data_IF_084173138359
#
_entry.id   IF_084173138359
#
_cell.length_a   1.000
_cell.length_b   1.000
_cell.length_c   1.000
_cell.angle_alpha   90.00
_cell.angle_beta   90.00
_cell.angle_gamma   90.00
#
_symmetry.space_group_name_H-M   'P 1'
#
loop_
_entity.id
_entity.type
_entity.pdbx_description
1 polymer ?
#
# COMPACT_ATOMS: atom_id res chain seq x y z
N UNK A 1 29.63 0.58 -25.63
CA UNK A 1 28.92 1.82 -25.71
C UNK A 1 27.36 1.06 -26.38
N UNK A 2 27.10 0.72 -24.92
CA UNK A 2 25.69 0.12 -24.78
C UNK A 2 24.77 0.53 -23.65
N UNK A 3 24.98 1.57 -23.01
CA UNK A 3 24.54 1.71 -21.32
C UNK A 3 23.66 2.87 -21.25
N UNK A 4 23.63 3.95 -22.55
CA UNK A 4 22.84 4.80 -22.93
C UNK A 4 21.56 4.70 -23.55
N UNK A 5 21.16 3.42 -23.90
CA UNK A 5 19.69 2.65 -24.60
C UNK A 5 18.58 2.56 -23.45
N UNK A 6 19.18 2.13 -22.18
CA UNK A 6 18.59 1.26 -21.35
C UNK A 6 18.11 2.32 -20.46
N UNK A 7 18.57 3.77 -19.83
CA UNK A 7 18.23 4.50 -19.56
C UNK A 7 16.78 5.04 -19.85
N UNK A 8 17.07 5.70 -20.97
CA UNK A 8 16.16 6.15 -21.91
C UNK A 8 14.96 5.28 -22.24
N UNK A 9 14.63 4.05 -21.78
CA UNK A 9 13.50 3.18 -21.79
C UNK A 9 12.98 3.29 -20.69
N UNK A 10 14.11 2.89 -19.21
CA UNK A 10 13.40 2.86 -17.73
C UNK A 10 12.27 4.34 -17.72
N UNK A 11 13.39 5.59 -17.98
CA UNK A 11 12.48 6.93 -18.00
C UNK A 11 10.82 7.05 -18.48
N UNK A 12 11.27 6.60 -20.30
CA UNK A 12 10.03 6.64 -20.82
C UNK A 12 8.22 5.69 -19.90
N UNK A 13 8.69 4.58 -19.28
CA UNK A 13 7.96 3.44 -18.32
C UNK A 13 7.36 4.49 -17.49
N UNK A 14 8.62 5.56 -16.52
CA UNK A 14 8.11 6.12 -15.61
C UNK A 14 7.43 7.59 -15.70
N UNK A 15 7.82 7.89 -16.99
CA UNK A 15 6.80 9.30 -17.10
C UNK A 15 5.28 8.70 -17.60
N UNK A 16 5.34 7.69 -18.52
CA UNK A 16 4.16 6.73 -18.85
C UNK A 16 3.26 6.83 -17.67
N UNK A 17 3.86 5.89 -16.31
CA UNK A 17 3.17 5.68 -14.78
C UNK A 17 3.06 6.70 -14.48
N UNK A 18 3.59 8.35 -14.84
CA UNK A 18 3.08 9.08 -13.86
C UNK A 18 1.89 10.22 -14.51
N UNK A 19 1.74 9.71 -15.78
CA UNK A 19 0.55 10.43 -16.60
C UNK A 19 -0.49 9.18 -16.01
N UNK A 20 -0.38 7.52 -15.69
CA UNK A 20 -1.77 7.28 -15.65
C UNK A 20 -2.22 7.02 -14.10
N UNK A 21 -1.05 7.74 -13.37
CA UNK A 21 -1.51 8.00 -11.96
C UNK A 21 -2.19 9.21 -12.15
N UNK A 22 -1.67 10.55 -12.51
CA UNK A 22 -2.31 11.71 -12.43
C UNK A 22 -3.73 11.68 -13.19
N UNK A 23 -4.16 10.39 -14.24
CA UNK A 23 -5.53 10.46 -14.61
C UNK A 23 -6.54 9.83 -13.41
N UNK A 24 -5.51 8.78 -12.93
CA UNK A 24 -6.63 8.30 -11.80
C UNK A 24 -6.88 9.26 -10.71
N UNK A 25 -5.89 10.14 -10.47
CA UNK A 25 -6.04 11.38 -9.42
C UNK A 25 -7.32 12.34 -10.21
N UNK A 26 -7.23 12.45 -10.96
CA UNK A 26 -8.08 13.67 -11.64
C UNK A 26 -9.39 12.93 -11.70
N UNK A 27 -9.49 11.56 -11.89
CA UNK A 27 -10.80 10.78 -12.04
C UNK A 27 -11.49 10.43 -10.42
N UNK A 28 -10.23 10.09 -9.79
CA UNK A 28 -11.08 9.58 -8.37
C UNK A 28 -11.24 10.74 -7.27
N UNK A 29 -10.15 11.90 -7.73
CA UNK A 29 -9.91 13.07 -6.39
C UNK A 29 -10.93 13.60 -6.27
N UNK A 30 -11.70 13.80 -5.00
CA UNK A 30 -12.87 13.93 -4.87
C UNK A 30 -12.44 15.58 -3.61
N UNK A 31 -12.37 16.78 -4.58
CA UNK A 31 -12.48 18.17 -3.53
C UNK A 31 -13.86 18.28 -2.66
N UNK A 32 -12.93 17.86 -1.15
CA UNK A 32 -14.00 17.87 -0.46
C UNK A 32 -14.48 19.64 -0.26
N UNK A 33 -15.62 19.96 -0.55
CA UNK A 33 -16.86 20.94 -0.30
C UNK A 33 -17.28 21.34 0.73
N UNK A 34 -17.67 20.01 1.77
CA UNK A 34 -17.48 20.08 3.68
C UNK A 34 -17.13 19.15 4.06
N UNK A 35 -16.29 19.43 5.24
CA UNK A 35 -15.78 18.18 6.39
C UNK A 35 -16.62 17.25 6.59
N UNK A 36 -17.20 16.29 5.88
CA UNK A 36 -17.79 14.95 6.70
C UNK A 36 -16.80 13.54 6.35
N UNK A 37 -16.58 12.84 6.70
CA UNK A 37 -15.54 12.14 7.09
C UNK A 37 -16.59 10.98 5.94
N UNK A 38 -15.93 11.09 4.30
CA UNK A 38 -16.02 10.52 3.54
C UNK A 38 -15.71 8.86 3.52
N UNK A 39 -16.64 7.90 4.39
CA UNK A 39 -16.47 6.65 3.92
C UNK A 39 -16.41 6.34 2.49
N UNK A 40 -15.05 6.11 1.79
CA UNK A 40 -15.09 5.99 0.57
C UNK A 40 -15.85 5.48 0.04
N UNK A 41 -16.50 6.16 -1.54
CA UNK A 41 -17.36 6.20 -2.42
C UNK A 41 -17.13 4.94 -2.98
N UNK A 42 -16.15 3.63 -2.53
CA UNK A 42 -16.62 3.13 -3.56
C UNK A 42 -18.07 1.80 -3.08
N UNK A 43 -18.71 2.04 -4.04
CA UNK A 43 -19.81 0.79 -4.04
C UNK A 43 -19.13 -0.65 -4.34
N UNK A 44 -18.08 -1.31 -3.19
CA UNK A 44 -17.79 -2.33 -2.91
C UNK A 44 -18.63 -3.20 -3.27
N UNK A 45 -19.56 -3.39 -4.06
CA UNK A 45 -20.70 -4.36 -4.14
C UNK A 45 -20.12 -5.42 -3.13
N UNK A 46 -20.80 -5.54 -2.54
CA UNK A 46 -20.92 -6.46 -0.98
C UNK A 46 -20.39 -8.23 -1.85
N UNK A 47 -20.28 -8.43 -3.38
CA UNK A 47 -20.24 -9.74 -3.88
C UNK A 47 -18.49 -9.53 -4.77
N UNK A 48 -17.82 -8.62 -4.04
CA UNK A 48 -16.34 -8.29 -4.60
C UNK A 48 -15.56 -9.90 -4.54
N UNK A 49 -15.29 -10.66 -5.40
CA UNK A 49 -14.29 -12.43 -5.26
C UNK A 49 -13.54 -12.06 -4.35
N UNK A 50 -12.62 -10.61 -4.47
CA UNK A 50 -11.55 -10.29 -3.81
C UNK A 50 -11.76 -9.89 -2.30
N UNK A 51 -12.65 -9.34 -1.86
CA UNK A 51 -13.28 -9.20 -0.91
C UNK A 51 -14.01 -10.44 0.09
N UNK A 52 -14.49 -10.91 -0.37
CA UNK A 52 -14.79 -12.15 -0.13
C UNK A 52 -13.76 -13.10 0.20
N UNK A 53 -12.83 -13.32 -0.28
CA UNK A 53 -11.16 -14.23 -0.39
C UNK A 53 -10.69 -13.86 0.99
N UNK A 54 -10.57 -12.53 1.36
CA UNK A 54 -10.15 -12.07 2.77
C UNK A 54 -11.13 -11.84 3.43
N UNK A 55 -12.19 -11.78 3.54
CA UNK A 55 -13.15 -12.43 4.60
C UNK A 55 -13.08 -13.71 4.86
N UNK A 56 -13.25 -14.50 3.83
CA UNK A 56 -12.79 -16.01 4.57
C UNK A 56 -11.31 -16.20 5.01
N UNK A 57 -10.70 -15.44 4.84
CA UNK A 57 -8.93 -15.41 5.09
C UNK A 57 -9.09 -15.52 6.86
N UNK A 58 -9.61 -14.44 6.90
CA UNK A 58 -9.91 -13.60 7.93
C UNK A 58 -10.22 -14.73 9.08
N UNK A 59 -11.52 -14.80 8.42
CA UNK A 59 -12.61 -15.98 9.74
C UNK A 59 -11.58 -17.18 9.92
N UNK A 60 -11.30 -18.11 8.84
CA UNK A 60 -10.52 -18.94 9.26
C UNK A 60 -8.96 -19.06 10.09
N UNK A 61 -8.47 -17.91 10.38
CA UNK A 61 -7.61 -17.43 11.13
C UNK A 61 -7.98 -16.87 12.72
N UNK A 62 -9.39 -16.79 13.18
CA UNK A 62 -9.66 -16.22 14.21
C UNK A 62 -10.39 -14.84 13.98
N UNK A 63 -10.09 -14.12 12.96
CA UNK A 63 -10.61 -12.63 12.72
C UNK A 63 -9.45 -11.43 13.31
N UNK A 64 -8.18 -11.81 13.02
CA UNK A 64 -6.95 -11.16 14.25
C UNK A 64 -7.15 -9.14 13.83
N UNK A 65 -7.30 -9.05 15.22
CA UNK A 65 -7.73 -7.57 15.70
C UNK A 65 -6.29 -6.54 15.81
N UNK A 66 -5.25 -7.27 15.90
CA UNK A 66 -4.11 -6.76 16.18
C UNK A 66 -3.23 -6.45 14.27
N UNK A 67 -2.74 -4.79 14.54
CA UNK A 67 -1.83 -5.11 12.93
C UNK A 67 -0.87 -6.16 13.01
N UNK A 68 -0.15 -6.84 14.21
CA UNK A 68 0.54 -7.35 14.20
C UNK A 68 0.36 -9.08 13.89
N UNK A 69 -1.39 -9.72 14.37
CA UNK A 69 -1.29 -10.85 13.90
C UNK A 69 -2.20 -10.49 12.26
N UNK A 70 -2.67 -9.55 11.82
CA UNK A 70 -3.00 -9.27 10.18
C UNK A 70 -1.61 -9.71 9.38
N UNK A 71 -0.71 -9.02 10.30
CA UNK A 71 0.76 -8.67 9.31
C UNK A 71 1.34 -10.58 9.12
N UNK A 72 1.18 -11.22 10.38
CA UNK A 72 1.74 -12.20 10.56
C UNK A 72 0.79 -13.49 9.36
N UNK A 73 -0.57 -13.34 9.55
CA UNK A 73 -1.01 -13.94 8.94
C UNK A 73 -1.10 -13.74 7.05
N UNK A 74 -0.61 -12.20 6.91
CA UNK A 74 -0.44 -12.16 5.47
C UNK A 74 1.21 -12.74 4.91
N UNK A 75 1.99 -12.30 5.67
CA UNK A 75 3.22 -13.13 6.02
C UNK A 75 3.55 -14.44 5.80
N UNK A 76 2.33 -14.92 6.09
CA UNK A 76 2.44 -16.58 6.50
C UNK A 76 2.15 -17.15 4.35
N UNK A 77 0.81 -16.29 4.37
CA UNK A 77 0.45 -16.26 3.02
C UNK A 77 1.53 -16.38 1.83
N UNK A 78 2.14 -15.56 1.99
CA UNK A 78 3.09 -15.29 0.86
C UNK A 78 4.27 -16.27 0.85
N UNK A 79 4.17 -17.10 2.12
CA UNK A 79 5.61 -17.86 2.46
C UNK A 79 6.91 -17.71 2.26
N UNK A 80 7.23 -16.34 2.36
CA UNK A 80 8.71 -15.70 2.54
C UNK A 80 9.47 -15.09 3.48
N UNK A 81 10.34 -15.71 3.52
CA UNK A 81 11.32 -15.68 4.69
C UNK A 81 10.63 -13.81 5.65
N UNK A 82 10.72 -13.55 6.91
CA UNK A 82 10.62 -12.25 6.83
C UNK A 82 11.74 -11.54 6.81
N UNK A 83 13.25 -11.92 6.90
CA UNK A 83 13.95 -10.95 6.11
C UNK A 83 13.87 -10.45 4.85
N UNK A 84 13.43 -11.43 3.84
CA UNK A 84 13.26 -11.09 2.41
C UNK A 84 12.01 -9.81 2.30
N UNK A 85 11.55 -9.82 3.20
CA UNK A 85 10.41 -9.12 2.96
C UNK A 85 10.58 -7.30 3.89
N UNK A 86 11.37 -7.68 5.16
CA UNK A 86 11.70 -6.03 5.47
C UNK A 86 12.95 -5.94 4.94
N UNK A 87 13.78 -6.52 3.58
CA UNK A 87 14.86 -6.05 2.90
C UNK A 87 13.89 -5.25 1.72
N UNK A 88 12.65 -6.15 1.02
CA UNK A 88 11.99 -5.49 0.36
C UNK A 88 11.14 -3.74 0.96
N UNK A 89 10.79 -4.35 2.22
CA UNK A 89 10.27 -2.83 2.49
C UNK A 89 11.24 -1.92 2.91
N UNK A 90 12.46 -1.73 2.90
CA UNK A 90 13.34 -1.60 3.40
C UNK A 90 13.44 -1.02 4.82
N UNK A 91 13.17 -2.15 5.45
CA UNK A 91 12.82 -2.42 6.98
C UNK A 91 14.14 -2.56 7.76
N UNK A 92 14.62 -2.47 8.95
CA UNK A 92 15.58 -3.19 10.18
C UNK A 92 15.65 -4.51 10.00
N UNK A 93 16.50 -5.50 9.93
CA UNK A 93 16.48 -6.77 9.98
C UNK A 93 16.05 -6.84 11.58
N UNK A 94 15.47 -7.78 11.80
CA UNK A 94 14.10 -7.94 13.07
C UNK A 94 13.18 -7.12 13.38
N UNK A 95 12.73 -6.25 11.99
CA UNK A 95 11.46 -5.89 12.51
C UNK A 95 10.61 -6.39 12.96
N UNK A 96 9.98 -7.78 11.97
CA UNK A 96 9.23 -8.69 12.59
C UNK A 96 9.07 -8.93 13.83
N UNK A 97 10.45 -9.01 14.50
CA UNK A 97 10.86 -9.62 15.90
C UNK A 97 10.09 -8.56 16.77
N UNK A 98 10.16 -7.10 16.57
CA UNK A 98 10.24 -6.27 17.30
C UNK A 98 8.73 -6.05 16.94
N UNK A 99 8.04 -5.91 15.80
CA UNK A 99 6.17 -6.35 15.73
C UNK A 99 5.82 -7.18 16.58
N UNK A 100 6.07 -8.20 17.21
CA UNK A 100 5.96 -9.79 17.81
C UNK A 100 6.07 -9.55 18.98
N UNK A 101 7.19 -8.81 19.24
CA UNK A 101 7.31 -8.61 21.29
C UNK A 101 6.80 -7.13 21.60
N UNK A 102 6.36 -6.44 20.73
CA UNK A 102 5.86 -4.74 21.18
C UNK A 102 4.34 -4.98 21.19
N UNK A 103 3.08 -5.27 22.19
CA UNK A 103 1.88 -5.31 22.76
C UNK A 103 1.81 -3.64 21.83
N UNK A 104 0.62 -3.67 21.22
CA UNK A 104 -0.08 -2.52 20.76
C UNK A 104 1.17 -1.75 19.70
N UNK A 105 1.85 -2.43 19.13
CA UNK A 105 3.03 -1.85 17.81
C UNK A 105 2.20 -0.90 16.71
N UNK A 106 2.28 0.49 16.76
CA UNK A 106 1.23 0.89 15.36
C UNK A 106 2.65 1.35 14.70
N UNK A 107 2.42 0.56 13.11
CA UNK A 107 3.42 1.56 12.34
C UNK A 107 3.35 2.49 12.16
N UNK A 108 3.96 3.17 11.39
CA UNK A 108 3.92 4.50 10.65
C UNK A 108 2.87 3.61 9.34
N UNK A 109 2.47 4.66 9.15
CA UNK A 109 1.55 4.71 7.55
C UNK A 109 2.12 4.38 6.29
N UNK A 110 3.88 5.44 6.37
CA UNK A 110 4.67 4.63 5.51
C UNK A 110 5.36 3.55 5.48
N UNK A 111 5.27 2.52 6.66
CA UNK A 111 5.55 1.63 7.13
C UNK A 111 4.50 0.52 6.99
N UNK A 112 3.16 0.46 7.23
CA UNK A 112 2.64 -0.21 6.51
C UNK A 112 2.23 -0.10 4.89
N UNK A 113 2.13 0.85 4.47
CA UNK A 113 2.43 0.95 2.95
C UNK A 113 3.45 0.16 2.41
N UNK A 114 4.88 0.14 2.86
CA UNK A 114 5.78 -0.49 2.69
C UNK A 114 5.66 -2.42 2.50
N UNK A 115 4.94 -2.72 3.64
CA UNK A 115 5.01 -3.87 4.05
C UNK A 115 3.31 -4.07 2.77
N UNK A 116 2.77 -3.75 2.42
CA UNK A 116 1.65 -3.62 1.94
C UNK A 116 2.29 -4.16 -0.16
N UNK A 117 3.11 -3.56 0.12
CA UNK A 117 3.62 -3.46 -1.60
C UNK A 117 5.12 -4.79 -1.16
N UNK A 118 5.47 -5.04 -0.02
CA UNK A 118 6.86 -5.89 -0.24
C UNK A 118 6.22 -6.85 0.01
N UNK A 119 5.00 -7.48 0.52
CA UNK A 119 4.05 -8.62 0.60
C UNK A 119 3.17 -8.87 -0.61
N UNK A 120 3.42 -7.64 -1.61
CA UNK A 120 2.37 -7.97 -3.01
C UNK A 120 1.19 -8.19 -2.44
N UNK A 121 0.20 -7.58 -1.43
CA UNK A 121 -0.63 -7.51 -1.34
C UNK A 121 -1.53 -7.04 -2.29
N UNK A 122 -2.99 -7.51 -2.78
CA UNK A 122 -4.14 -6.69 -3.61
C UNK A 122 -4.82 -5.56 -2.58
N UNK A 123 -5.70 -4.66 -3.28
CA UNK A 123 -6.30 -3.64 -2.59
C UNK A 123 -6.99 -3.70 -1.35
N UNK A 124 -8.13 -4.95 -1.45
CA UNK A 124 -8.43 -5.60 -0.09
C UNK A 124 -7.74 -5.80 1.10
N UNK A 125 -6.39 -6.38 0.87
CA UNK A 125 -5.92 -7.32 1.41
C UNK A 125 -5.13 -6.04 2.26
N UNK A 126 -4.52 -4.97 1.38
CA UNK A 126 -3.85 -3.95 1.94
C UNK A 126 -4.81 -2.45 2.83
N UNK A 127 -6.58 -2.87 2.27
CA UNK A 127 -7.24 -2.35 3.04
C UNK A 127 -7.00 -2.66 4.39
N UNK A 128 -7.19 -4.04 4.86
CA UNK A 128 -7.77 -4.74 5.99
C UNK A 128 -6.08 -4.21 6.66
N UNK A 129 -4.31 -4.63 6.29
CA UNK A 129 -3.92 -4.49 6.99
C UNK A 129 -3.71 -2.74 7.19
N UNK A 130 -3.77 -1.67 6.50
CA UNK A 130 -3.69 -0.35 6.64
C UNK A 130 -4.82 -0.10 7.95
N UNK A 131 -6.16 -0.64 8.33
CA UNK A 131 -7.36 -0.30 8.59
C UNK A 131 -6.81 -1.45 10.36
N UNK A 132 -6.44 -2.27 10.28
CA UNK A 132 -5.18 -2.73 11.37
C UNK A 132 -4.60 -1.87 11.97
N UNK A 133 -4.19 -0.90 11.43
CA UNK A 133 -2.59 -0.02 11.98
C UNK A 133 -3.56 1.39 12.19
N UNK A 134 -4.83 1.18 11.86
CA UNK A 134 -5.66 2.71 12.14
C UNK A 134 -5.58 4.13 11.04
N UNK A 135 -4.66 3.42 9.84
CA UNK A 135 -4.84 3.95 8.92
C UNK A 135 -5.98 3.86 7.66
N UNK A 136 -5.97 5.25 6.74
CA UNK A 136 -6.91 4.86 5.55
C UNK A 136 -6.63 5.29 4.03
N UNK A 137 -6.85 5.03 3.66
CA UNK A 137 -6.51 5.97 1.71
C UNK A 137 -8.01 6.59 1.80
N UNK A 138 -7.67 8.13 1.58
CA UNK A 138 -8.73 8.74 1.28
C UNK A 138 -8.42 9.40 0.14
N UNK A 139 -9.99 9.61 -0.56
CA UNK A 139 -9.92 10.16 -2.25
C UNK A 139 -9.55 11.74 -1.83
N UNK A 140 -9.86 12.20 -0.55
CA UNK A 140 -9.04 13.92 -0.51
C UNK A 140 -7.62 14.40 -0.81
N UNK A 141 -6.92 12.98 -0.35
CA UNK A 141 -5.49 13.31 -0.28
C UNK A 141 -5.00 12.44 -1.73
N UNK A 142 -3.77 13.18 -2.73
CA UNK A 142 -3.64 12.77 -3.89
C UNK A 142 -2.18 11.66 -3.32
N UNK A 143 -1.53 11.67 -2.48
CA UNK A 143 -0.56 10.66 -1.88
C UNK A 143 -1.63 9.25 -1.93
N UNK A 144 -2.84 9.78 -0.97
CA UNK A 144 -3.50 8.20 -0.93
C UNK A 144 -4.16 7.53 -2.50
N UNK A 145 -4.61 8.37 -3.00
CA UNK A 145 -4.86 8.06 -4.55
C UNK A 145 -3.56 7.12 -5.18
N UNK A 146 -2.14 7.79 -5.05
CA UNK A 146 -1.43 7.42 -5.81
C UNK A 146 -0.64 6.44 -5.04
N UNK A 147 -1.04 5.64 -3.58
CA UNK A 147 -0.66 4.88 -3.17
C UNK A 147 -2.09 3.40 -3.74
N UNK A 148 -3.07 4.00 -3.82
CA UNK A 148 -4.07 3.19 -4.32
C UNK A 148 -3.88 2.47 -5.64
N UNK A 149 -3.48 3.85 -6.46
CA UNK A 149 -3.32 3.21 -8.35
C UNK A 149 -2.08 2.39 -8.16
N UNK A 150 -1.09 2.36 -7.37
CA UNK A 150 -0.04 1.28 -7.56
C UNK A 150 -1.09 -0.18 -6.69
N UNK A 151 -1.01 -0.10 -5.63
CA UNK A 151 -2.28 -1.02 -5.15
C UNK A 151 -2.85 -1.80 -6.34
N UNK A 152 -4.06 -1.27 -6.77
CA UNK A 152 -4.63 -1.41 -7.70
C UNK A 152 -4.06 -2.27 -8.91
N UNK A 153 -2.77 -1.82 -9.29
CA UNK A 153 -2.34 -1.69 -10.63
C UNK A 153 -1.30 -2.86 -10.00
N UNK A 154 -1.34 -3.43 -9.18
CA UNK A 154 -0.13 -4.22 -8.28
C UNK A 154 1.47 -4.54 -8.93
N UNK A 155 1.17 -2.58 -9.08
CA UNK A 155 2.63 -2.46 -9.07
C UNK A 155 3.80 -1.95 -7.30
N UNK A 156 4.16 -2.84 -7.30
CA UNK A 156 4.94 -3.34 -5.92
C UNK A 156 6.51 -2.76 -5.73
N UNK A 157 7.30 -1.84 -6.75
CA UNK A 157 7.89 -1.53 -6.78
C UNK A 157 8.32 -0.06 -5.57
N UNK A 158 8.73 0.36 -4.71
CA UNK A 158 9.04 0.94 -3.58
C UNK A 158 9.47 2.37 -4.56
N UNK A 159 10.67 1.98 -4.90
CA UNK A 159 10.94 3.17 -5.95
C UNK A 159 10.41 3.73 -7.10
N UNK A 160 9.56 3.00 -7.99
CA UNK A 160 8.92 4.27 -8.46
C UNK A 160 7.26 4.80 -7.76
N UNK A 161 7.61 4.36 -6.70
CA UNK A 161 6.32 4.61 -5.84
C UNK A 161 6.63 5.65 -5.37
N UNK A 162 7.84 6.12 -5.14
CA UNK A 162 8.24 7.12 -4.14
C UNK A 162 8.32 8.09 -5.50
N UNK A 163 9.23 7.91 -6.84
CA UNK A 163 9.00 8.79 -7.78
C UNK A 163 8.19 9.43 -7.80
N UNK A 164 7.11 8.32 -8.17
CA UNK A 164 5.03 9.05 -8.69
C UNK A 164 5.06 10.23 -7.78
N UNK A 165 5.26 9.62 -6.10
CA UNK A 165 4.83 10.74 -4.92
C UNK A 165 5.45 12.15 -4.94
N UNK A 166 6.91 11.97 -5.46
CA UNK A 166 7.80 13.13 -5.49
C UNK A 166 7.35 13.81 -6.57
N UNK A 167 7.47 13.42 -7.98
CA UNK A 167 6.45 14.09 -8.83
C UNK A 167 5.17 14.63 -8.55
N UNK A 168 4.37 14.51 -8.09
CA UNK A 168 2.52 14.64 -8.86
C UNK A 168 2.17 15.20 -7.32
N UNK A 169 2.98 15.01 -6.00
CA UNK A 169 2.26 15.31 -4.84
C UNK A 169 3.29 16.44 -3.81
N UNK A 170 4.78 16.37 -4.86
CA UNK A 170 5.90 17.64 -3.65
C UNK A 170 5.62 16.56 -2.85
N UNK A 171 5.72 15.53 -2.35
CA UNK A 171 5.88 14.60 -1.27
C UNK A 171 6.19 13.46 -1.00
N UNK A 172 7.17 13.16 -0.21
CA UNK A 172 7.70 11.67 -0.01
C UNK A 172 7.47 10.50 0.58
N UNK A 173 7.64 9.51 0.46
CA UNK A 173 7.18 8.21 1.58
C UNK A 173 7.61 8.23 2.67
N UNK A 174 8.40 9.52 3.40
CA UNK A 174 8.81 9.28 4.43
C UNK A 174 7.35 10.50 5.48
N UNK A 175 6.79 11.60 4.34
CA UNK A 175 6.25 12.40 4.98
C UNK A 175 4.67 12.38 4.57
N UNK A 176 4.30 10.66 4.12
CA UNK A 176 2.92 10.68 4.40
C UNK A 176 2.63 9.60 5.97
N UNK A 177 1.84 10.53 6.27
CA UNK A 177 1.37 10.32 7.82
C UNK A 177 -0.51 10.88 7.62
#
# INVERSE_FOLDING_TARGET
>A
MFFRSSKKKSQKKLDELCTQADIFIQVHFVRERNGEHYKFNTLSLKDDPEWTAVEKLLAENGNPESFSDTCQLFLRRTGKDETIIADRAGLENGYFTKLQNTDFYRPSKQETVLLCLAMRLNIEEARVLLKSAGYTLSNSEKSDLVIRYFLENQLYKTSDLDYVLNKLCETDLASIG
#
